data_IF_496883471293
#
_entry.id   IF_496883471293
#
_cell.length_a   1.000
_cell.length_b   1.000
_cell.length_c   1.000
_cell.angle_alpha   90.00
_cell.angle_beta   90.00
_cell.angle_gamma   90.00
#
_symmetry.space_group_name_H-M   'P 1'
#
loop_
_entity.id
_entity.type
_entity.pdbx_description
1 polymer ?
#
# COMPACT_ATOMS: atom_id res chain seq x y z
N UNK A 1 1.39 11.80 -17.30
CA UNK A 1 0.60 10.48 -15.94
C UNK A 1 1.46 11.31 -14.67
N UNK A 2 0.12 12.84 -14.43
CA UNK A 2 0.96 14.00 -13.55
C UNK A 2 -0.17 13.74 -12.68
N UNK A 3 -1.48 13.02 -12.14
CA UNK A 3 -2.88 13.67 -11.82
C UNK A 3 -3.40 12.70 -11.24
N UNK A 4 -3.24 11.65 -11.18
CA UNK A 4 -4.17 10.46 -10.23
C UNK A 4 -3.66 10.86 -8.66
N UNK A 5 -2.68 10.67 -8.30
CA UNK A 5 -2.57 10.98 -6.61
C UNK A 5 -3.19 12.57 -6.23
N UNK A 6 -2.84 13.39 -7.14
CA UNK A 6 -3.14 14.70 -6.77
C UNK A 6 -4.69 14.90 -6.59
N UNK A 7 -5.33 14.36 -7.40
CA UNK A 7 -6.77 14.66 -7.76
C UNK A 7 -7.43 14.60 -6.17
N UNK A 8 -7.18 13.53 -5.40
CA UNK A 8 -7.82 13.49 -3.85
C UNK A 8 -7.61 14.22 -3.10
N UNK A 9 -6.94 15.27 -3.01
CA UNK A 9 -6.45 16.46 -2.80
C UNK A 9 -5.22 16.45 -1.36
N UNK A 10 -4.91 15.33 -1.40
CA UNK A 10 -3.96 14.60 -0.38
C UNK A 10 -2.58 15.27 -0.81
N UNK A 11 -1.61 15.69 0.31
CA UNK A 11 -0.09 16.05 -0.03
C UNK A 11 0.62 14.76 0.43
N UNK A 12 -0.08 13.85 1.53
CA UNK A 12 0.82 12.90 2.22
C UNK A 12 0.60 11.18 1.45
N UNK A 13 1.77 10.88 1.18
CA UNK A 13 1.31 9.64 0.83
C UNK A 13 2.28 8.18 1.41
N UNK A 14 2.44 7.46 1.92
CA UNK A 14 3.02 5.83 2.00
C UNK A 14 3.02 4.53 1.74
N UNK A 15 3.77 4.55 0.88
CA UNK A 15 3.64 2.39 0.49
C UNK A 15 4.92 1.79 0.77
N UNK A 16 4.74 0.66 1.34
CA UNK A 16 5.81 0.23 1.71
C UNK A 16 5.38 -1.53 1.47
N UNK A 17 6.36 -1.71 0.65
CA UNK A 17 6.18 -3.57 0.19
C UNK A 17 5.52 -4.03 -1.10
N UNK A 18 5.26 -2.89 -1.89
CA UNK A 18 4.26 -2.87 -3.09
C UNK A 18 4.75 -4.13 -4.25
N UNK A 19 4.43 -4.50 -4.93
CA UNK A 19 4.97 -5.33 -6.18
C UNK A 19 4.21 -4.91 -7.34
N UNK A 20 5.03 -4.69 -8.68
CA UNK A 20 4.59 -4.17 -9.82
C UNK A 20 5.05 -5.49 -10.86
N UNK A 21 4.26 -6.55 -11.39
CA UNK A 21 4.42 -7.46 -12.43
C UNK A 21 5.72 -8.34 -11.93
N UNK A 22 5.94 -8.37 -10.00
CA UNK A 22 6.94 -9.36 -9.39
C UNK A 22 7.84 -8.52 -8.69
N UNK A 23 8.88 -7.87 -9.25
CA UNK A 23 9.83 -6.25 -8.58
C UNK A 23 8.82 -5.67 -7.53
N UNK A 24 9.73 -5.38 -6.74
CA UNK A 24 9.59 -3.90 -5.61
C UNK A 24 9.16 -3.01 -6.18
N UNK A 25 7.88 -1.75 -6.45
CA UNK A 25 7.43 -0.80 -7.38
C UNK A 25 7.60 0.03 -7.26
N UNK A 26 8.23 0.38 -5.29
CA UNK A 26 8.89 1.54 -4.77
C UNK A 26 7.97 2.92 -5.28
N UNK A 27 6.67 2.71 -4.86
CA UNK A 27 5.92 3.80 -5.19
C UNK A 27 6.20 4.91 -4.12
N UNK A 28 6.32 5.01 -3.34
CA UNK A 28 6.72 6.96 -2.52
C UNK A 28 7.99 7.18 -3.23
N UNK A 29 9.40 6.60 -4.36
CA UNK A 29 9.93 8.06 -5.25
C UNK A 29 9.25 8.22 -6.55
N UNK A 30 8.02 7.18 -6.91
CA UNK A 30 7.48 7.86 -8.02
C UNK A 30 6.57 9.56 -7.60
N UNK A 31 5.61 8.82 -5.95
CA UNK A 31 5.15 10.18 -5.41
C UNK A 31 5.83 11.26 -4.81
N UNK A 32 6.83 11.27 -4.68
CA UNK A 32 7.98 12.37 -4.26
C UNK A 32 8.45 13.22 -5.49
N UNK A 33 7.94 12.91 -6.47
CA UNK A 33 8.32 13.01 -7.75
C UNK A 33 7.23 14.21 -8.32
N UNK A 34 5.91 13.86 -7.79
CA UNK A 34 5.11 14.64 -7.32
C UNK A 34 4.46 15.44 -6.90
N UNK A 35 5.42 15.85 -5.29
CA UNK A 35 5.31 17.06 -4.49
C UNK A 35 4.70 16.39 -3.34
N UNK A 36 4.11 15.07 -3.35
CA UNK A 36 3.69 14.44 -2.09
C UNK A 36 5.42 13.81 -0.43
N UNK A 37 4.50 14.09 0.38
CA UNK A 37 5.66 13.64 1.29
C UNK A 37 5.02 12.73 2.16
N UNK A 38 6.07 11.27 2.41
CA UNK A 38 5.82 10.32 3.24
C UNK A 38 5.93 10.51 4.37
N UNK A 39 6.19 11.41 5.21
CA UNK A 39 5.43 11.65 6.30
C UNK A 39 3.76 12.23 6.67
N UNK A 40 3.12 10.59 7.24
CA UNK A 40 1.79 10.63 7.04
C UNK A 40 1.23 11.11 8.53
N UNK A 41 2.17 11.34 9.29
CA UNK A 41 2.01 11.66 10.69
C UNK A 41 1.28 10.91 11.79
N UNK A 42 1.01 9.17 11.54
CA UNK A 42 0.53 8.47 12.26
C UNK A 42 1.32 7.10 11.81
N UNK A 43 1.47 5.88 12.53
CA UNK A 43 1.42 4.54 12.21
C UNK A 43 0.12 3.96 12.45
N UNK A 44 -0.27 3.14 11.68
CA UNK A 44 -0.97 2.25 12.18
C UNK A 44 -1.16 1.11 13.19
N UNK A 45 -0.16 0.71 13.32
CA UNK A 45 0.50 -0.10 14.43
C UNK A 45 -0.04 0.54 15.98
N UNK A 46 -0.16 1.69 15.91
CA UNK A 46 -0.07 2.45 16.97
C UNK A 46 -2.23 2.49 17.40
N UNK A 47 -2.33 2.38 16.06
CA UNK A 47 -4.01 2.30 16.32
C UNK A 47 -4.58 1.34 16.43
N UNK A 48 -4.67 0.33 15.44
CA UNK A 48 -4.85 -1.03 15.65
C UNK A 48 -3.73 -2.81 15.08
N UNK A 49 -4.07 -3.61 15.74
CA UNK A 49 -3.32 -4.85 15.61
C UNK A 49 -3.70 -5.07 14.48
N UNK A 50 -2.67 -5.19 13.27
CA UNK A 50 -2.71 -6.03 12.01
C UNK A 50 -1.76 -7.20 11.76
N UNK A 51 -1.72 -7.98 11.13
CA UNK A 51 -0.28 -9.02 10.65
C UNK A 51 -0.08 -8.29 9.19
N UNK A 52 0.99 -8.05 9.16
CA UNK A 52 1.63 -7.50 7.92
C UNK A 52 2.00 -8.53 6.93
N UNK A 53 1.98 -9.03 5.43
CA UNK A 53 2.07 -10.55 4.48
C UNK A 53 3.27 -9.38 3.83
N UNK A 54 4.90 -10.02 3.73
CA UNK A 54 5.87 -9.54 3.14
C UNK A 54 6.45 -10.25 2.16
N UNK A 55 5.24 -11.41 1.42
CA UNK A 55 5.85 -11.70 0.10
C UNK A 55 3.98 -11.83 -0.98
N UNK A 56 4.94 -12.01 -1.58
CA UNK A 56 3.18 -11.97 -3.39
C UNK A 56 2.66 -12.85 -2.90
N UNK A 57 3.17 -14.51 -2.92
CA UNK A 57 2.79 -15.64 -2.50
C UNK A 57 1.95 -15.62 -1.20
N UNK A 58 2.50 -15.11 -0.14
CA UNK A 58 1.54 -15.24 1.20
C UNK A 58 0.37 -14.46 1.07
N UNK A 59 0.35 -13.08 0.34
CA UNK A 59 -1.21 -12.16 0.36
C UNK A 59 -1.97 -13.40 -0.90
N UNK A 60 -1.31 -13.23 -1.66
CA UNK A 60 -2.39 -14.74 -3.19
C UNK A 60 -2.87 -15.25 -2.10
N UNK A 61 -2.07 -16.22 -1.30
CA UNK A 61 -2.31 -17.55 -0.74
C UNK A 61 -3.80 -17.50 -0.01
N UNK A 62 -3.32 -15.91 1.09
CA UNK A 62 -4.37 -15.54 1.86
C UNK A 62 -5.34 -15.25 1.33
N UNK A 63 -5.45 -14.15 0.21
CA UNK A 63 -6.82 -13.71 -0.34
C UNK A 63 -7.66 -14.45 -1.23
N UNK A 64 -6.99 -16.01 -1.81
CA UNK A 64 -7.79 -16.93 -2.47
C UNK A 64 -7.95 -17.69 -1.63
N UNK A 65 -7.58 -17.97 -0.53
CA UNK A 65 -8.61 -18.60 0.35
C UNK A 65 -9.54 -17.80 1.30
N UNK A 66 -9.82 -16.92 1.77
CA UNK A 66 -10.58 -16.04 3.11
C UNK A 66 -11.29 -15.37 2.15
N UNK A 67 -11.03 -14.68 1.15
CA UNK A 67 -11.65 -13.38 0.45
C UNK A 67 -12.87 -14.16 -0.37
N UNK A 68 -14.25 -13.51 -0.11
CA UNK A 68 -15.62 -13.67 -0.70
C UNK A 68 -16.61 -14.40 -0.12
N UNK A 69 -17.74 -14.00 -0.28
CA UNK A 69 -18.87 -14.03 0.24
C UNK A 69 -19.07 -15.50 1.22
N UNK A 70 -19.47 -15.78 1.86
CA UNK A 70 -19.68 -17.29 2.55
C UNK A 70 -18.62 -18.06 3.08
N UNK A 71 -17.18 -17.41 3.01
CA UNK A 71 -16.07 -18.15 3.62
C UNK A 71 -15.69 -17.24 5.40
N UNK A 72 -15.49 -18.46 5.66
CA UNK A 72 -15.14 -18.59 7.46
C UNK A 72 -13.86 -19.43 7.60
#
# INVERSE_FOLDING_TARGET
MRRAVAAYGGTHFRDTGSWFNGPPARLDAVVTGLGLTDDVGWDPADAYDYRQFTSPSAVEHYVLRHSGAGRH
#
